data_IF_971622587208
#
_entry.id   IF_971622587208
#
_cell.length_a   1.000
_cell.length_b   1.000
_cell.length_c   1.000
_cell.angle_alpha   90.00
_cell.angle_beta   90.00
_cell.angle_gamma   90.00
#
_symmetry.space_group_name_H-M   'P 1'
#
loop_
_entity.id
_entity.type
_entity.pdbx_description
1 polymer ?
#
# COMPACT_ATOMS: atom_id res chain seq x y z
N UNK A 1 0.99 -12.52 10.93
CA UNK A 1 1.40 -11.79 10.07
C UNK A 1 0.05 -11.16 9.24
N UNK A 2 0.19 -9.86 8.84
CA UNK A 2 -0.77 -8.86 8.19
C UNK A 2 -1.15 -9.34 7.21
N UNK A 3 -2.46 -9.36 6.74
CA UNK A 3 -2.75 -9.62 5.84
C UNK A 3 -2.77 -8.67 4.73
N UNK A 4 -2.05 -7.77 4.41
CA UNK A 4 -1.89 -6.43 3.43
C UNK A 4 -0.44 -6.26 4.27
N UNK A 5 0.26 -5.84 2.99
CA UNK A 5 1.56 -5.32 3.19
C UNK A 5 1.66 -3.52 3.62
N UNK A 6 0.24 -3.51 2.36
CA UNK A 6 0.17 -2.00 2.37
C UNK A 6 -1.47 -1.83 1.80
N UNK A 7 -2.34 -0.37 2.73
CA UNK A 7 -2.98 0.36 2.53
C UNK A 7 -3.09 1.55 1.98
N UNK A 8 -3.25 1.50 0.59
CA UNK A 8 -3.59 2.53 0.46
C UNK A 8 -5.11 3.28 0.67
N UNK A 9 -5.12 4.37 1.04
CA UNK A 9 -6.28 5.24 1.17
C UNK A 9 -6.00 6.77 0.38
N UNK A 10 -6.98 6.57 -0.63
CA UNK A 10 -7.06 7.40 -1.73
C UNK A 10 -8.47 8.33 -1.26
N UNK A 11 -8.24 9.80 -0.65
CA UNK A 11 -9.21 10.66 -0.87
C UNK A 11 -10.76 10.43 -1.87
N UNK A 12 -12.02 10.31 -1.66
CA UNK A 12 -12.78 10.51 -2.57
C UNK A 12 -14.04 11.60 -2.09
N UNK A 13 -13.60 12.65 -1.27
CA UNK A 13 -14.29 13.12 -0.69
C UNK A 13 -15.15 14.32 -1.69
N UNK A 14 -15.84 14.78 -1.88
CA UNK A 14 -16.81 15.74 -2.93
C UNK A 14 -17.23 17.09 -1.88
N UNK A 15 -17.43 17.85 -2.00
CA UNK A 15 -17.59 19.10 -1.76
C UNK A 15 -18.37 19.69 -2.74
N UNK A 16 -19.70 20.94 -2.81
CA UNK A 16 -20.31 22.06 -3.46
C UNK A 16 -18.70 22.55 -3.96
N UNK A 17 -18.83 23.05 -5.57
CA UNK A 17 -18.23 23.96 -6.53
C UNK A 17 -17.99 25.00 -5.92
N UNK A 18 -16.81 25.44 -5.38
CA UNK A 18 -16.53 26.93 -4.96
C UNK A 18 -16.26 27.11 -3.49
N UNK A 19 -16.27 25.84 -2.79
CA UNK A 19 -16.13 25.45 -1.48
C UNK A 19 -14.86 26.05 -1.34
N UNK A 20 -14.29 26.83 -0.56
CA UNK A 20 -13.51 27.41 -0.20
C UNK A 20 -11.57 26.56 0.05
N UNK A 21 -11.91 25.58 0.66
CA UNK A 21 -10.88 24.12 0.83
C UNK A 21 -10.71 23.19 -0.82
N UNK A 22 -11.76 23.46 -1.40
CA UNK A 22 -11.36 22.37 -2.80
C UNK A 22 -12.55 21.04 -2.02
N UNK A 23 -11.77 20.16 -3.13
CA UNK A 23 -11.97 18.57 -2.66
C UNK A 23 -11.45 17.62 -3.43
N UNK A 24 -11.01 16.12 -3.16
CA UNK A 24 -10.11 15.74 -3.83
C UNK A 24 -10.97 14.78 -4.83
N UNK A 25 -12.52 14.88 -5.15
CA UNK A 25 -13.17 13.81 -5.60
C UNK A 25 -13.88 15.22 -6.44
N UNK A 26 -14.15 15.80 -7.26
CA UNK A 26 -14.79 16.82 -7.27
C UNK A 26 -16.24 16.17 -8.45
N UNK A 27 -16.24 15.25 -9.70
CA UNK A 27 -16.59 14.50 -10.61
C UNK A 27 -17.19 13.02 -9.14
N UNK A 28 -16.99 13.21 -8.54
CA UNK A 28 -17.43 11.86 -7.63
C UNK A 28 -17.62 10.30 -8.34
N UNK A 29 -16.55 10.11 -9.02
CA UNK A 29 -16.38 9.12 -9.66
C UNK A 29 -15.23 8.09 -8.93
N UNK A 30 -14.49 8.85 -8.23
CA UNK A 30 -13.38 7.90 -7.51
C UNK A 30 -12.49 7.48 -8.68
N UNK A 31 -12.36 8.19 -9.73
CA UNK A 31 -11.27 7.95 -10.47
C UNK A 31 -10.14 7.72 -10.16
N UNK A 32 -9.07 8.43 -9.60
CA UNK A 32 -7.84 7.84 -8.98
C UNK A 32 -7.69 6.54 -8.37
N UNK A 33 -8.84 6.36 -7.58
CA UNK A 33 -8.85 5.10 -6.47
C UNK A 33 -9.38 4.21 -7.56
N UNK A 34 -10.32 4.24 -8.74
CA UNK A 34 -9.94 3.30 -9.97
C UNK A 34 -8.35 2.51 -10.20
N UNK A 35 -7.91 4.12 -10.63
CA UNK A 35 -6.67 3.56 -11.38
C UNK A 35 -5.84 2.88 -10.46
N UNK A 36 -5.59 3.19 -9.15
CA UNK A 36 -5.10 2.07 -8.24
C UNK A 36 -5.25 1.25 -7.89
N UNK A 37 -6.93 0.52 -8.45
CA UNK A 37 -7.18 -0.99 -8.17
C UNK A 37 -6.42 -1.47 -9.62
N UNK A 38 -6.74 -1.03 -10.86
CA UNK A 38 -6.05 -1.74 -11.75
C UNK A 38 -5.37 -1.64 -12.05
N UNK A 39 -3.87 -0.80 -11.72
CA UNK A 39 -2.57 -0.82 -11.47
C UNK A 39 -2.17 -1.97 -10.71
N UNK A 40 -2.86 -2.04 -9.57
CA UNK A 40 -2.55 -3.47 -8.61
C UNK A 40 -2.86 -4.33 -8.85
N UNK A 41 -4.00 -5.06 -10.04
CA UNK A 41 -4.37 -5.67 -10.76
C UNK A 41 -3.55 -6.44 -11.32
N UNK A 42 -2.66 -5.14 -12.33
CA UNK A 42 -1.70 -5.26 -13.25
C UNK A 42 -0.14 -5.90 -13.06
N UNK A 43 0.06 -5.44 -11.60
CA UNK A 43 1.01 -5.57 -11.11
C UNK A 43 0.91 -7.29 -10.13
N UNK A 44 -0.21 -7.62 -10.43
CA UNK A 44 -0.31 -9.15 -9.48
C UNK A 44 -0.38 -8.90 -7.75
N UNK A 45 -0.58 -7.40 -7.49
CA UNK A 45 -0.70 -6.82 -6.18
C UNK A 45 -2.05 -6.79 -5.17
N UNK A 46 -2.66 -7.67 -5.90
CA UNK A 46 -4.33 -7.85 -5.55
C UNK A 46 -3.80 -8.57 -4.51
N UNK A 47 -4.70 -8.85 -3.20
CA UNK A 47 -4.50 -9.55 -1.96
C UNK A 47 -2.93 -8.80 -1.13
N UNK A 48 -2.53 -8.72 -2.07
CA UNK A 48 -1.29 -8.39 -0.87
C UNK A 48 -1.13 -6.69 -0.64
N UNK A 49 -2.03 -5.77 -1.33
CA UNK A 49 -1.89 -4.15 -1.29
C UNK A 49 -3.34 -3.73 -1.66
N UNK A 50 -4.07 -3.01 -0.96
CA UNK A 50 -5.66 -2.62 -0.98
C UNK A 50 -5.78 -1.09 -1.25
N UNK A 51 -5.94 -1.23 -2.18
CA UNK A 51 -6.57 0.56 -2.40
C UNK A 51 -7.71 0.76 -1.75
N UNK A 52 -7.97 1.86 -0.52
CA UNK A 52 -9.54 1.92 0.01
C UNK A 52 -9.72 3.35 -0.51
N UNK A 53 -11.14 3.31 -0.39
CA UNK A 53 -11.55 4.75 -0.69
C UNK A 53 -11.47 5.48 0.99
N UNK A 54 -11.32 6.51 1.12
CA UNK A 54 -10.87 7.25 2.32
C UNK A 54 -11.97 8.53 2.17
N UNK A 55 -12.83 8.71 2.90
CA UNK A 55 -13.43 9.94 3.30
C UNK A 55 -12.52 11.33 3.21
N UNK A 56 -12.72 12.77 3.67
CA UNK A 56 -11.64 13.89 3.65
C UNK A 56 -10.57 13.57 4.90
N UNK A 57 -9.34 13.61 3.93
CA UNK A 57 -8.07 13.12 4.77
C UNK A 57 -7.56 14.41 4.88
N UNK A 58 -8.26 15.43 5.71
CA UNK A 58 -8.36 17.10 5.95
C UNK A 58 -7.09 17.44 4.98
N UNK A 59 -6.42 17.51 4.08
CA UNK A 59 -5.41 17.93 3.14
C UNK A 59 -5.74 18.00 2.33
N UNK A 60 -7.07 19.17 2.12
CA UNK A 60 -7.58 19.06 0.67
C UNK A 60 -7.33 20.27 -0.20
N UNK A 61 -6.45 21.27 0.09
CA UNK A 61 -5.47 22.43 -0.15
C UNK A 61 -3.87 21.87 -0.91
N UNK A 62 -3.71 20.85 -0.14
CA UNK A 62 -2.50 19.89 -1.16
C UNK A 62 -3.18 18.57 -2.25
N UNK A 63 -4.85 18.57 -2.01
CA UNK A 63 -5.32 17.27 -2.89
C UNK A 63 -5.39 17.02 -4.44
N UNK A 64 -5.15 16.15 -4.85
CA UNK A 64 -6.08 14.92 -4.38
C UNK A 64 -4.73 14.37 -3.51
N UNK A 65 -5.48 13.82 -2.23
CA UNK A 65 -4.75 13.07 -1.08
C UNK A 65 -4.82 11.61 -1.24
N UNK A 66 -3.44 10.97 -1.27
CA UNK A 66 -3.16 9.47 -0.84
C UNK A 66 -2.51 9.59 0.35
N UNK A 67 -3.03 8.63 1.48
CA UNK A 67 -2.21 8.40 2.15
C UNK A 67 -1.56 6.60 2.35
N UNK A 68 -0.49 6.36 2.40
CA UNK A 68 0.01 4.60 2.35
C UNK A 68 0.55 4.61 3.64
N UNK A 69 -0.25 3.48 4.77
CA UNK A 69 0.21 2.53 5.39
C UNK A 69 0.98 1.48 5.51
N UNK A 70 1.68 0.73 6.06
CA UNK A 70 2.16 1.15 7.78
C UNK A 70 3.11 2.71 7.40
N UNK A 71 3.83 3.20 6.56
CA UNK A 71 4.51 3.95 6.40
C UNK A 71 4.37 5.17 6.68
N UNK A 72 3.32 5.93 6.76
CA UNK A 72 2.48 6.97 6.72
C UNK A 72 3.04 8.04 5.97
N UNK A 73 3.21 7.63 4.38
CA UNK A 73 3.55 8.17 2.93
C UNK A 73 2.86 8.82 2.81
N UNK A 74 2.32 10.44 3.06
CA UNK A 74 1.47 11.62 2.57
C UNK A 74 1.66 11.91 1.10
N UNK A 75 0.75 11.98 0.07
CA UNK A 75 1.10 12.68 -1.22
C UNK A 75 0.63 13.14 -1.62
N UNK A 76 0.13 14.56 -2.35
CA UNK A 76 -0.40 15.09 -2.69
C UNK A 76 -0.31 15.55 -4.04
N UNK A 77 -1.28 16.67 -4.29
CA UNK A 77 -1.44 17.02 -6.26
C UNK A 77 -1.55 15.53 -6.65
N UNK A 78 -2.13 14.63 -6.50
CA UNK A 78 -1.53 13.50 -7.18
C UNK A 78 -2.55 13.14 -8.87
N UNK A 79 -1.58 13.40 -9.82
CA UNK A 79 -2.77 12.64 -10.86
C UNK A 79 -2.65 11.50 -11.49
N UNK A 80 -3.32 10.79 -12.25
CA UNK A 80 -3.65 9.97 -13.09
C UNK A 80 -2.26 9.44 -13.50
N UNK A 81 -1.76 10.22 -14.02
CA UNK A 81 0.04 9.67 -14.60
C UNK A 81 0.92 9.30 -13.48
N UNK A 82 0.90 9.55 -12.08
CA UNK A 82 1.44 9.41 -11.23
C UNK A 82 1.26 8.12 -10.57
N UNK A 83 0.17 7.29 -10.61
CA UNK A 83 -0.28 5.87 -9.76
C UNK A 83 1.11 4.77 -10.38
N UNK A 84 1.05 4.71 -11.69
CA UNK A 84 2.04 3.75 -11.92
C UNK A 84 3.49 4.18 -10.89
N UNK A 85 3.89 5.41 -11.31
CA UNK A 85 5.02 6.10 -10.55
C UNK A 85 4.83 5.22 -8.79
N UNK A 86 3.78 5.67 -8.06
CA UNK A 86 3.50 5.55 -6.58
C UNK A 86 3.43 3.82 -7.00
N UNK A 87 2.81 2.85 -7.68
CA UNK A 87 2.90 1.14 -7.38
C UNK A 87 4.17 0.98 -7.90
N UNK A 88 4.90 1.26 -8.48
CA UNK A 88 6.21 0.72 -8.88
C UNK A 88 7.58 1.42 -7.94
N UNK A 89 7.42 2.24 -7.96
CA UNK A 89 8.50 3.37 -6.74
C UNK A 89 8.27 2.94 -5.49
N UNK A 90 7.35 3.31 -4.40
CA UNK A 90 7.03 3.34 -3.24
C UNK A 90 6.45 2.17 -3.00
N UNK A 91 5.32 1.25 -3.66
CA UNK A 91 4.58 0.48 -2.88
C UNK A 91 5.41 -0.93 -3.48
N UNK A 92 6.27 -1.27 -4.55
CA UNK A 92 7.26 -1.78 -4.86
C UNK A 92 8.74 -1.79 -4.82
N UNK A 93 8.96 -0.82 -3.86
CA UNK A 93 10.82 -0.32 -3.60
C UNK A 93 10.94 0.19 -2.04
N UNK A 94 9.78 0.58 -2.16
CA UNK A 94 9.96 1.22 -0.72
C UNK A 94 10.20 2.91 -0.82
N UNK A 95 10.70 3.44 -2.25
CA UNK A 95 11.10 4.57 -2.37
C UNK A 95 9.95 6.05 -2.70
N UNK A 96 10.56 6.80 -1.88
CA UNK A 96 9.81 8.27 -1.70
C UNK A 96 9.55 9.12 -3.05
N UNK A 97 8.47 9.08 -3.85
CA UNK A 97 8.45 10.08 -4.56
C UNK A 97 8.38 11.55 -3.93
N UNK A 98 9.41 12.33 -4.10
CA UNK A 98 9.88 13.68 -3.03
C UNK A 98 9.03 14.77 -3.95
N UNK A 99 8.35 14.18 -5.15
CA UNK A 99 8.02 15.83 -6.11
C UNK A 99 6.14 15.55 -5.51
N UNK A 100 5.88 14.62 -4.92
CA UNK A 100 4.63 14.13 -4.41
C UNK A 100 4.23 14.56 -2.60
N UNK A 101 5.32 14.40 -2.11
CA UNK A 101 5.01 14.19 -0.89
C UNK A 101 5.19 15.37 -0.17
N UNK A 102 4.09 15.44 0.49
CA UNK A 102 3.23 16.16 1.58
C UNK A 102 4.50 16.39 2.56
N UNK A 103 5.20 17.50 3.21
CA UNK A 103 5.93 17.31 4.43
C UNK A 103 5.29 17.21 5.29
N UNK A 104 5.76 16.36 6.34
CA UNK A 104 4.87 16.53 7.60
C UNK A 104 4.38 17.79 8.55
N UNK A 105 5.50 18.83 8.94
CA UNK A 105 5.40 20.27 8.93
C UNK A 105 3.26 21.33 7.83
N UNK A 106 3.59 20.50 7.16
CA UNK A 106 2.41 21.22 6.42
C UNK A 106 0.88 20.16 6.07
N UNK A 107 0.98 19.16 7.16
CA UNK A 107 -0.05 18.05 7.58
C UNK A 107 -0.99 19.11 8.31
N UNK A 108 -1.94 19.28 7.77
CA UNK A 108 -2.96 20.05 8.66
C UNK A 108 -3.77 19.16 10.25
N UNK A 109 -3.15 18.22 10.14
CA UNK A 109 -2.81 17.05 11.62
C UNK A 109 -1.83 16.82 12.30
N UNK A 110 -1.59 17.83 13.58
CA UNK A 110 -1.06 18.12 14.01
C UNK A 110 -0.64 16.24 15.15
N UNK A 111 0.57 15.61 14.22
CA UNK A 111 0.88 14.57 15.06
C UNK A 111 1.03 14.57 16.27
N UNK A 112 0.21 13.81 17.01
CA UNK A 112 1.34 13.54 18.76
C UNK A 112 2.20 13.02 18.00
N UNK A 113 3.37 13.16 18.23
CA UNK A 113 4.84 12.75 17.84
C UNK A 113 4.86 11.23 18.46
N UNK A 114 4.61 10.39 17.32
CA UNK A 114 5.00 8.37 17.41
C UNK A 114 6.25 8.71 16.98
N UNK A 115 7.64 8.69 17.39
CA UNK A 115 8.74 8.96 16.89
C UNK A 115 8.50 7.41 16.27
N UNK A 116 9.54 8.12 14.84
CA UNK A 116 9.90 7.24 13.86
C UNK A 116 10.75 6.15 14.58
N UNK A 117 10.49 4.95 14.82
CA UNK A 117 11.84 4.24 15.32
C UNK A 117 12.86 4.31 14.43
N UNK A 118 14.12 5.19 15.00
CA UNK A 118 15.27 4.90 13.93
C UNK A 118 15.54 3.82 14.67
N UNK A 119 16.13 2.88 13.28
CA UNK A 119 16.41 1.92 12.94
C UNK A 119 16.15 0.61 13.43
N UNK A 120 14.73 0.48 12.67
CA UNK A 120 13.48 -0.81 12.56
C UNK A 120 15.09 -1.60 11.03
N UNK A 121 15.76 -2.16 11.75
CA UNK A 121 16.73 -2.80 10.39
C UNK A 121 15.62 -3.93 9.48
N UNK A 122 16.17 -3.91 7.92
CA UNK A 122 14.87 -4.49 6.51
C UNK A 122 15.06 -6.12 7.73
N UNK A 123 13.88 -6.51 8.10
CA UNK A 123 13.57 -7.83 8.47
C UNK A 123 13.81 -8.50 7.50
N UNK A 124 14.78 -9.38 7.56
CA UNK A 124 15.63 -10.50 6.87
C UNK A 124 14.44 -11.25 7.18
N UNK A 125 13.88 -11.67 5.64
CA UNK A 125 13.19 -12.66 5.42
C UNK A 125 13.90 -14.09 5.11
N UNK A 126 14.21 -14.69 6.73
CA UNK A 126 14.83 -15.94 6.59
C UNK A 126 14.45 -16.74 5.66
N UNK A 127 15.11 -16.84 4.57
CA UNK A 127 14.41 -17.84 3.41
C UNK A 127 15.02 -19.37 3.62
N UNK A 128 13.89 -20.29 4.25
CA UNK A 128 14.18 -21.60 4.23
C UNK A 128 14.26 -21.95 2.83
N UNK A 129 15.67 -22.12 2.51
CA UNK A 129 16.13 -23.07 1.27
C UNK A 129 15.68 -24.68 2.13
N UNK A 130 15.14 -25.31 1.05
CA UNK A 130 14.85 -26.51 1.68
C UNK A 130 16.28 -27.67 0.88
N UNK A 131 16.82 -28.46 1.66
CA UNK A 131 16.87 -29.97 0.69
C UNK A 131 15.94 -30.88 1.78
N UNK A 132 15.73 -32.12 1.49
CA UNK A 132 15.93 -32.88 0.12
C UNK A 132 15.65 -34.48 -0.35
N UNK A 133 15.05 -34.66 -0.87
CA UNK A 133 15.12 -36.55 -1.12
C UNK A 133 15.81 -37.42 -0.04
N UNK A 134 15.36 -38.29 0.32
CA UNK A 134 16.31 -39.34 0.67
C UNK A 134 14.74 -40.26 0.57
N UNK A 135 14.85 -41.65 -0.50
CA UNK A 135 14.88 -42.98 -0.79
C UNK A 135 13.88 -43.91 0.14
N UNK A 136 13.62 -44.85 -0.57
CA UNK A 136 13.25 -45.83 0.23
C UNK A 136 13.89 -47.10 0.99
N UNK A 137 13.77 -48.25 1.66
CA UNK A 137 13.90 -49.07 1.70
C UNK A 137 12.85 -50.17 1.70
N UNK A 138 12.65 -51.16 1.01
CA UNK A 138 12.31 -52.51 0.77
C UNK A 138 12.35 -53.15 2.65
N UNK A 139 11.21 -54.10 3.05
CA UNK A 139 11.34 -55.57 3.71
C UNK A 139 10.03 -55.97 3.05
N UNK A 140 10.15 -57.27 3.64
CA UNK A 140 9.57 -57.91 3.21
C UNK A 140 8.62 -58.85 4.48
N UNK A 141 7.35 -59.56 4.41
CA UNK A 141 6.91 -60.18 5.44
C UNK A 141 5.87 -60.52 5.07
N UNK A 142 5.73 -61.83 4.67
CA UNK A 142 5.03 -63.20 4.93
C UNK A 142 3.65 -62.85 5.47
N UNK A 143 2.78 -63.40 4.21
CA UNK A 143 1.68 -64.09 4.25
C UNK A 143 2.17 -65.73 5.21
N UNK A 144 0.82 -65.76 5.59
CA UNK A 144 0.79 -67.61 6.43
C UNK A 144 -1.07 -67.82 6.28
N UNK A 145 -0.93 -68.97 6.11
CA UNK A 145 -2.58 -69.46 5.77
C UNK A 145 -3.75 -69.99 6.86
N UNK A 146 -5.07 -69.45 5.88
CA UNK A 146 -5.51 -70.70 6.02
C UNK A 146 -7.09 -70.22 5.81
#
# INVERSE_FOLDING_TARGET
MARFTHHLFVCCHQRPPGHRRGCCDPEGKGALRGLFKAGLTERGLQGKVRANSAGCLDQCELGPTVVIYPQEIWYGGVQPEDVPRILDETVGKGKILEDLLIPDEMLNTKGQGVQKPENSEPDTIENPQSPSSSSNPSSDLETPPQ
#
